data_IF_206555208551
#
_entry.id   IF_206555208551
#
_cell.length_a   1.000
_cell.length_b   1.000
_cell.length_c   1.000
_cell.angle_alpha   90.00
_cell.angle_beta   90.00
_cell.angle_gamma   90.00
#
_symmetry.space_group_name_H-M   'P 1'
#
loop_
_entity.id
_entity.type
_entity.pdbx_description
1 polymer ?
#
# COMPACT_ATOMS: atom_id res chain seq x y z
N UNK A 1 7.45 -19.03 13.48
CA UNK A 1 7.63 -17.94 12.35
C UNK A 1 7.54 -18.53 11.18
N UNK A 2 7.50 -19.91 10.79
CA UNK A 2 7.68 -20.14 9.33
C UNK A 2 5.78 -19.63 8.71
N UNK A 3 5.38 -19.86 9.69
CA UNK A 3 3.73 -19.18 8.53
C UNK A 3 3.77 -17.93 8.66
N UNK A 4 4.15 -16.83 9.29
CA UNK A 4 4.67 -15.97 8.86
C UNK A 4 5.13 -15.28 7.57
N UNK A 5 6.16 -16.28 7.58
CA UNK A 5 6.94 -15.96 6.08
C UNK A 5 6.27 -16.14 4.78
N UNK A 6 5.48 -17.34 5.47
CA UNK A 6 5.12 -18.08 4.26
C UNK A 6 3.54 -16.57 3.59
N UNK A 7 2.71 -16.32 4.42
CA UNK A 7 2.04 -14.99 4.39
C UNK A 7 2.55 -14.15 3.39
N UNK A 8 3.74 -13.57 3.68
CA UNK A 8 4.83 -12.73 3.29
C UNK A 8 4.94 -13.12 1.80
N UNK A 9 5.49 -14.19 2.07
CA UNK A 9 5.58 -14.30 0.47
C UNK A 9 4.22 -15.18 -0.33
N UNK A 10 3.03 -15.01 -0.14
CA UNK A 10 2.41 -14.93 -0.92
C UNK A 10 1.01 -13.90 -1.51
N UNK A 11 1.93 -12.71 -0.18
CA UNK A 11 1.51 -11.52 -0.26
C UNK A 11 2.26 -10.82 -1.22
N UNK A 12 3.64 -10.53 -1.30
CA UNK A 12 4.73 -10.46 -2.56
C UNK A 12 4.42 -11.04 -3.93
N UNK A 13 3.84 -12.66 -3.96
CA UNK A 13 3.45 -13.06 -4.95
C UNK A 13 2.48 -13.56 -5.86
N UNK A 14 1.47 -13.24 -4.84
CA UNK A 14 -0.02 -13.85 -5.28
C UNK A 14 -0.86 -12.51 -4.71
N UNK A 15 -0.51 -11.22 -4.11
CA UNK A 15 -1.95 -10.43 -4.07
C UNK A 15 -1.06 -8.98 -4.48
N UNK A 16 0.12 -8.89 -4.34
CA UNK A 16 0.91 -7.25 -4.83
C UNK A 16 0.50 -7.30 -6.23
N UNK A 17 1.52 -8.48 -6.80
CA UNK A 17 1.39 -8.05 -8.49
C UNK A 17 -0.08 -7.71 -9.22
N UNK A 18 -1.31 -7.86 -8.55
CA UNK A 18 -2.52 -7.74 -8.91
C UNK A 18 -2.85 -6.41 -8.46
N UNK A 19 -2.61 -6.17 -7.33
CA UNK A 19 -3.00 -5.45 -6.40
C UNK A 19 -2.41 -3.87 -6.89
N UNK A 20 -1.06 -3.63 -7.04
CA UNK A 20 -0.16 -2.74 -7.19
C UNK A 20 -0.61 -2.29 -8.91
N UNK A 21 -1.10 -3.18 -10.17
CA UNK A 21 -1.60 -2.63 -11.02
C UNK A 21 -3.30 -2.02 -11.07
N UNK A 22 -3.72 -2.63 -10.05
CA UNK A 22 -4.89 -1.94 -9.77
C UNK A 22 -5.23 -0.35 -9.25
N UNK A 23 -4.26 -0.54 -8.40
CA UNK A 23 -3.50 0.89 -7.81
C UNK A 23 -3.02 1.98 -8.69
N UNK A 24 -2.11 1.02 -9.70
CA UNK A 24 -1.77 2.35 -10.65
C UNK A 24 -2.63 2.83 -11.52
N UNK A 25 -3.67 1.74 -12.36
CA UNK A 25 -4.86 2.23 -12.95
C UNK A 25 -6.15 3.11 -12.49
N UNK A 26 -6.07 2.58 -11.36
CA UNK A 26 -7.28 3.27 -11.08
C UNK A 26 -7.48 4.10 -10.05
N UNK A 27 -5.96 4.16 -9.10
CA UNK A 27 -5.66 5.09 -7.72
C UNK A 27 -4.69 6.55 -8.86
N UNK A 28 -3.72 5.88 -9.23
CA UNK A 28 -1.95 6.69 -9.95
C UNK A 28 -2.39 7.45 -11.24
N UNK A 29 -3.16 6.72 -11.96
CA UNK A 29 -3.33 7.46 -13.73
C UNK A 29 -4.09 8.75 -13.49
N UNK A 30 -5.29 8.48 -12.83
CA UNK A 30 -6.28 9.40 -12.91
C UNK A 30 -5.68 11.00 -12.21
N UNK A 31 -4.66 10.71 -11.37
CA UNK A 31 -3.74 11.71 -10.10
C UNK A 31 -3.10 12.18 -11.24
N UNK A 32 -2.42 11.86 -12.47
CA UNK A 32 -1.83 12.42 -13.48
C UNK A 32 -2.17 12.66 -14.94
N UNK A 33 -3.63 12.92 -15.29
CA UNK A 33 -4.51 12.93 -16.26
C UNK A 33 -4.33 11.41 -17.06
N UNK A 34 -4.12 10.32 -17.13
CA UNK A 34 -4.04 9.34 -17.75
C UNK A 34 -4.98 8.59 -17.40
N UNK A 35 -5.75 8.39 -18.63
CA UNK A 35 -6.45 7.39 -18.43
C UNK A 35 -6.78 5.64 -17.78
N UNK A 36 -7.13 5.40 -17.59
CA UNK A 36 -7.35 3.91 -16.92
C UNK A 36 -7.93 2.88 -18.42
N UNK A 37 -6.68 1.87 -18.12
CA UNK A 37 -7.13 0.68 -19.16
C UNK A 37 -8.05 -0.42 -18.44
N UNK A 38 -8.98 -0.38 -18.95
CA UNK A 38 -10.68 -1.43 -18.34
C UNK A 38 -10.37 -2.41 -18.98
N UNK A 39 -9.69 -3.39 -19.71
CA UNK A 39 -8.88 -4.11 -19.80
C UNK A 39 -7.81 -4.60 -18.80
N UNK A 40 -7.26 -3.79 -18.42
CA UNK A 40 -5.49 -4.21 -17.45
C UNK A 40 -6.62 -4.38 -15.86
N UNK A 41 -7.42 -3.63 -15.97
CA UNK A 41 -8.26 -3.44 -14.24
C UNK A 41 -9.09 -4.76 -14.53
N UNK A 42 -9.95 -4.91 -15.56
CA UNK A 42 -10.57 -6.35 -15.58
C UNK A 42 -9.67 -7.67 -15.36
N UNK A 43 -8.84 -7.33 -15.87
CA UNK A 43 -8.14 -8.96 -15.97
C UNK A 43 -7.12 -8.99 -14.31
N UNK A 44 -7.02 -7.93 -13.82
CA UNK A 44 -6.28 -8.04 -12.74
C UNK A 44 -7.40 -8.34 -11.39
N UNK A 45 -8.60 -7.67 -11.79
CA UNK A 45 -9.67 -8.02 -10.63
C UNK A 45 -10.37 -9.03 -10.66
N UNK A 46 -10.11 -9.73 -11.65
CA UNK A 46 -10.57 -11.89 -11.60
C UNK A 46 -9.26 -12.44 -11.05
N UNK A 47 -8.02 -12.03 -10.88
CA UNK A 47 -6.86 -12.63 -10.95
C UNK A 47 -6.98 -11.96 -9.37
N UNK A 48 -7.37 -10.82 -8.54
CA UNK A 48 -7.14 -10.54 -7.22
C UNK A 48 -8.39 -11.30 -6.29
N UNK A 49 -9.33 -11.44 -6.88
CA UNK A 49 -10.66 -11.79 -6.62
C UNK A 49 -10.10 -13.41 -6.17
N UNK A 50 -9.67 -14.39 -6.85
CA UNK A 50 -9.29 -15.83 -6.11
C UNK A 50 -8.35 -15.84 -5.28
N UNK A 51 -7.12 -15.03 -5.39
CA UNK A 51 -6.53 -14.75 -4.28
C UNK A 51 -7.61 -14.57 -2.71
N UNK A 52 -8.57 -13.21 -3.05
CA UNK A 52 -9.28 -13.10 -1.91
C UNK A 52 -10.11 -13.95 -1.57
N UNK A 53 -10.71 -15.02 -2.30
CA UNK A 53 -10.98 -16.16 -1.75
C UNK A 53 -10.83 -17.39 -0.79
N UNK A 54 -9.19 -17.45 -0.86
CA UNK A 54 -8.09 -18.03 -0.11
C UNK A 54 -8.30 -17.32 1.19
N UNK A 55 -8.11 -16.00 1.07
CA UNK A 55 -7.95 -14.90 2.20
C UNK A 55 -9.14 -15.05 3.30
N UNK A 56 -10.36 -14.92 2.72
CA UNK A 56 -11.74 -15.59 2.92
C UNK A 56 -11.66 -16.59 3.70
N UNK A 57 -11.52 -17.90 3.26
CA UNK A 57 -11.10 -19.07 3.71
C UNK A 57 -10.26 -19.06 4.62
N UNK A 58 -9.26 -18.47 4.75
CA UNK A 58 -8.29 -18.01 5.94
C UNK A 58 -8.53 -17.85 7.17
N UNK A 59 -9.05 -16.63 6.92
CA UNK A 59 -9.82 -15.45 7.90
C UNK A 59 -10.89 -15.88 8.71
N UNK A 60 -11.52 -17.15 7.76
CA UNK A 60 -12.55 -17.42 8.80
C UNK A 60 -12.14 -18.82 9.95
N UNK A 61 -10.57 -19.27 9.71
CA UNK A 61 -10.15 -19.93 10.93
C UNK A 61 -8.96 -19.28 11.88
N UNK A 62 -8.43 -18.01 11.36
CA UNK A 62 -7.52 -17.15 12.14
C UNK A 62 -8.05 -16.02 11.65
N UNK A 63 -7.97 -14.81 12.93
CA UNK A 63 -8.14 -13.55 13.23
C UNK A 63 -6.73 -12.99 12.11
N UNK A 64 -5.97 -13.25 11.45
CA UNK A 64 -5.48 -12.27 10.92
C UNK A 64 -4.58 -13.17 9.99
N UNK A 65 -3.75 -13.30 8.79
CA UNK A 65 -3.36 -14.21 7.65
C UNK A 65 -2.25 -15.03 8.36
N UNK A 66 -1.73 -14.90 9.27
CA UNK A 66 -0.63 -15.62 10.10
C UNK A 66 -0.73 -16.50 10.72
N UNK A 67 -1.79 -15.82 11.83
CA UNK A 67 -2.29 -16.16 13.28
C UNK A 67 -3.23 -15.38 13.76
N UNK A 68 -3.24 -15.36 15.46
CA UNK A 68 -4.67 -14.59 15.92
C UNK A 68 -3.80 -13.09 15.99
N UNK A 69 -2.78 -12.47 15.90
CA UNK A 69 -2.24 -11.53 16.29
C UNK A 69 -2.10 -10.73 15.30
N UNK A 70 -1.91 -9.56 14.63
CA UNK A 70 -1.29 -8.62 13.78
C UNK A 70 0.00 -9.05 13.54
N UNK A 71 0.44 -8.98 12.55
CA UNK A 71 2.03 -9.32 12.29
C UNK A 71 2.07 -8.68 10.91
N UNK A 72 3.32 -8.99 10.77
CA UNK A 72 3.77 -7.93 9.44
C UNK A 72 3.39 -9.05 8.16
N UNK A 73 2.95 -9.79 7.98
CA UNK A 73 2.25 -10.13 6.82
C UNK A 73 0.96 -9.81 6.24
N UNK A 74 0.38 -9.17 7.71
CA UNK A 74 -0.48 -8.01 7.39
C UNK A 74 -0.43 -6.64 7.17
N UNK A 75 0.96 -6.40 7.63
CA UNK A 75 1.36 -4.93 7.35
C UNK A 75 1.86 -4.53 5.81
N UNK A 76 2.21 -5.78 5.37
CA UNK A 76 2.52 -5.20 4.34
C UNK A 76 1.53 -4.98 2.93
N UNK A 77 0.29 -5.84 3.05
CA UNK A 77 -0.85 -5.57 2.35
C UNK A 77 -1.81 -3.89 2.63
N UNK A 78 -1.04 -3.16 3.55
CA UNK A 78 -1.74 -2.08 3.71
C UNK A 78 -2.02 -0.83 2.71
N UNK A 79 -0.44 -0.84 2.64
CA UNK A 79 -0.17 0.62 0.97
C UNK A 79 -1.45 0.40 0.00
N UNK A 80 -1.38 -1.08 -0.76
CA UNK A 80 -1.87 -1.50 -1.60
C UNK A 80 -3.66 -1.48 -1.04
N UNK A 81 -3.63 -1.66 -0.16
CA UNK A 81 -5.49 -1.82 0.13
C UNK A 81 -6.01 -0.60 0.44
N UNK A 82 -5.03 0.82 1.68
CA UNK A 82 -5.60 2.03 1.40
C UNK A 82 -5.98 2.37 -0.16
N UNK A 83 -5.24 2.49 -1.20
CA UNK A 83 -5.78 2.85 -2.53
C UNK A 83 -6.49 2.36 -2.93
N UNK A 84 -6.85 1.02 -3.01
CA UNK A 84 -8.05 0.18 -3.44
C UNK A 84 -9.28 0.54 -3.39
N UNK A 85 -9.55 1.04 -1.06
CA UNK A 85 -10.57 1.57 -0.76
C UNK A 85 -11.02 2.66 -1.43
N UNK A 86 -10.03 3.40 -2.33
CA UNK A 86 -11.24 4.32 -2.85
C UNK A 86 -11.29 4.06 -4.58
N UNK A 87 -11.35 2.89 -5.05
CA UNK A 87 -11.75 2.73 -6.17
C UNK A 87 -12.73 1.72 -6.28
N UNK A 88 -13.30 1.56 -7.65
CA UNK A 88 -14.05 0.34 -7.74
C UNK A 88 -13.93 -0.73 -7.74
N UNK A 89 -12.53 -1.02 -7.14
CA UNK A 89 -12.14 -2.15 -7.04
C UNK A 89 -12.35 -2.67 -5.42
N UNK A 90 -12.68 -1.59 -5.14
CA UNK A 90 -13.16 -1.76 -3.28
C UNK A 90 -14.51 -3.10 -3.15
N UNK A 91 -15.11 -3.39 -3.61
CA UNK A 91 -16.28 -4.03 -3.78
C UNK A 91 -15.33 -5.81 -4.02
N UNK A 92 -14.44 -5.61 -4.09
CA UNK A 92 -14.12 -7.24 -3.82
C UNK A 92 -13.39 -7.38 -2.35
N UNK A 93 -13.98 -6.59 -2.08
CA UNK A 93 -13.04 -6.46 -0.11
C UNK A 93 -13.97 -6.48 0.73
N UNK A 94 -15.17 -6.07 -0.14
CA UNK A 94 -16.90 -5.62 0.81
C UNK A 94 -17.60 -6.69 0.18
N UNK A 95 -17.25 -7.85 -1.12
CA UNK A 95 -18.35 -9.26 -1.13
C UNK A 95 -17.50 -10.30 -0.09
N UNK A 96 -16.88 -10.00 0.64
CA UNK A 96 -16.07 -11.34 1.15
C UNK A 96 -16.10 -10.46 2.67
N UNK A 97 -17.06 -11.31 4.01
CA UNK A 97 -17.16 -10.52 4.90
C UNK A 97 -15.82 -10.89 5.87
N UNK A 98 -15.25 -11.49 5.92
CA UNK A 98 -14.32 -12.03 6.66
C UNK A 98 -12.91 -10.97 6.12
N UNK A 99 -12.54 -10.93 4.80
CA UNK A 99 -11.86 -9.90 4.42
C UNK A 99 -12.23 -8.56 4.39
N UNK A 100 -13.35 -8.17 4.17
CA UNK A 100 -13.59 -6.86 4.84
C UNK A 100 -13.52 -6.61 5.77
N UNK A 101 -13.95 -7.40 7.13
CA UNK A 101 -13.49 -7.45 8.70
C UNK A 101 -11.74 -7.16 9.19
N UNK A 102 -11.01 -7.97 8.38
CA UNK A 102 -9.91 -7.49 8.40
C UNK A 102 -9.19 -6.56 7.96
N UNK A 103 -9.78 -6.36 7.10
CA UNK A 103 -9.52 -4.81 5.99
C UNK A 103 -9.57 -3.93 6.99
N UNK A 104 -10.86 -3.52 7.59
CA UNK A 104 -11.18 -2.83 8.43
C UNK A 104 -10.56 -2.72 9.85
N UNK A 105 -9.97 -3.79 10.65
CA UNK A 105 -9.23 -3.91 11.71
C UNK A 105 -7.76 -3.79 11.29
N UNK A 106 -6.94 -3.70 9.82
CA UNK A 106 -5.65 -3.27 10.00
C UNK A 106 -5.27 -1.82 9.41
N UNK A 107 -6.64 -1.61 8.48
CA UNK A 107 -7.04 0.27 8.35
C UNK A 107 -7.04 1.04 9.35
N UNK A 108 -7.77 0.03 10.48
CA UNK A 108 -8.37 0.96 11.82
C UNK A 108 -7.67 1.14 12.38
N UNK A 109 -6.17 0.58 12.16
CA UNK A 109 -4.88 0.85 13.47
C UNK A 109 -4.51 2.37 13.59
N UNK A 110 -4.19 3.08 14.88
CA UNK A 110 -3.88 4.09 15.13
C UNK A 110 -2.41 4.28 14.41
N UNK A 111 -2.03 3.60 14.44
CA UNK A 111 -0.35 3.58 13.49
C UNK A 111 -0.53 3.92 12.13
N UNK A 112 -1.39 2.83 11.33
CA UNK A 112 -1.48 2.95 10.06
C UNK A 112 -2.65 4.84 9.95
N UNK A 113 -3.24 4.70 10.58
CA UNK A 113 -4.13 6.37 10.83
C UNK A 113 -3.45 7.51 10.08
N UNK A 114 -2.05 7.35 11.41
CA UNK A 114 -1.09 8.09 11.67
C UNK A 114 -0.15 8.00 10.21
N UNK A 115 -0.24 7.13 9.73
CA UNK A 115 0.83 7.33 8.36
C UNK A 115 0.04 7.58 7.07
N UNK A 116 -1.30 8.07 7.75
CA UNK A 116 -1.97 8.30 6.48
C UNK A 116 -2.11 9.86 5.72
N UNK A 117 -2.49 10.00 7.89
CA UNK A 117 -2.70 11.66 7.97
C UNK A 117 -1.32 12.51 7.67
N UNK A 118 -1.55 13.12 6.55
CA UNK A 118 -0.38 13.88 6.01
C UNK A 118 -0.25 15.41 7.09
N UNK A 119 -1.20 15.64 7.06
CA UNK A 119 -1.39 17.21 8.07
C UNK A 119 -0.91 17.37 8.92
N UNK A 120 -0.84 15.90 10.35
CA UNK A 120 -0.52 15.74 11.74
C UNK A 120 0.74 15.30 11.55
N UNK A 121 1.10 14.67 10.63
CA UNK A 121 3.01 14.14 10.51
C UNK A 121 3.27 15.11 10.14
N UNK A 122 3.15 16.26 9.46
CA UNK A 122 3.80 17.52 9.04
C UNK A 122 3.89 18.33 10.20
N UNK A 123 2.59 18.61 10.69
CA UNK A 123 2.95 19.83 11.76
C UNK A 123 3.70 19.03 12.85
N UNK A 124 3.55 17.70 12.99
CA UNK A 124 4.43 17.13 14.14
C UNK A 124 5.96 17.91 14.26
N UNK A 125 6.04 17.08 12.96
CA UNK A 125 7.82 16.99 12.70
C UNK A 125 8.27 18.65 12.61
N UNK A 126 7.97 19.37 11.65
CA UNK A 126 8.60 20.53 11.22
C UNK A 126 8.37 21.61 12.01
N UNK A 127 6.89 22.17 12.94
CA UNK A 127 6.51 23.27 13.37
C UNK A 127 6.37 24.35 12.55
N UNK A 128 5.35 25.04 13.10
CA UNK A 128 4.13 25.82 12.27
C UNK A 128 4.88 27.13 11.52
N UNK A 129 5.92 27.09 12.07
CA UNK A 129 7.05 28.70 11.09
C UNK A 129 7.49 28.36 9.78
N UNK A 130 7.45 27.07 9.24
CA UNK A 130 8.14 26.78 8.36
C UNK A 130 7.71 26.71 6.96
N UNK A 131 6.33 26.72 6.86
CA UNK A 131 5.31 26.77 5.91
C UNK A 131 5.57 27.07 4.58
N UNK A 132 6.37 28.62 4.23
CA UNK A 132 6.17 29.84 3.42
C UNK A 132 6.88 29.43 2.21
N UNK A 133 7.45 28.27 2.14
CA UNK A 133 8.89 28.30 0.93
C UNK A 133 8.26 26.86 0.11
N UNK A 134 7.68 26.64 0.55
CA UNK A 134 7.32 25.28 -0.53
C UNK A 134 6.72 24.79 -1.55
N UNK A 135 6.13 26.25 -2.18
CA UNK A 135 5.11 26.61 -3.30
C UNK A 135 5.93 25.67 -4.78
N UNK A 136 7.51 25.82 -4.21
CA UNK A 136 8.60 25.31 -5.64
C UNK A 136 8.72 24.17 -6.02
N UNK A 137 8.47 22.94 -4.90
CA UNK A 137 8.47 21.55 -4.54
C UNK A 137 7.64 20.76 -5.91
N UNK A 138 6.85 21.35 -6.27
CA UNK A 138 5.53 20.54 -6.69
C UNK A 138 6.19 20.58 -8.29
N UNK A 139 6.85 21.82 -8.86
CA UNK A 139 6.99 21.94 -10.22
C UNK A 139 8.27 20.71 -10.55
N UNK A 140 9.34 20.69 -9.74
CA UNK A 140 10.03 19.44 -9.83
C UNK A 140 10.14 18.43 -9.56
N UNK A 141 8.85 18.06 -9.04
CA UNK A 141 8.23 16.61 -9.28
C UNK A 141 7.38 15.97 -10.66
N UNK A 142 6.69 17.47 -11.18
CA UNK A 142 6.58 17.05 -12.78
C UNK A 142 7.82 16.73 -13.90
N UNK A 143 8.60 16.78 -13.01
CA UNK A 143 9.74 17.01 -14.36
C UNK A 143 10.57 15.58 -14.16
N UNK A 144 10.29 14.43 -13.35
CA UNK A 144 10.91 13.72 -13.07
C UNK A 144 10.38 12.66 -13.32
N UNK A 145 8.76 12.98 -13.47
CA UNK A 145 7.90 11.77 -13.74
C UNK A 145 7.90 11.94 -15.49
N UNK A 146 8.15 12.67 -16.33
CA UNK A 146 8.17 12.84 -17.84
C UNK A 146 9.60 11.69 -18.31
N UNK A 147 10.42 11.65 -17.16
CA UNK A 147 11.91 11.18 -17.58
C UNK A 147 11.78 9.33 -17.36
N UNK A 148 10.88 8.70 -16.57
CA UNK A 148 10.78 7.16 -16.15
C UNK A 148 10.31 6.51 -17.23
N UNK A 149 10.49 6.58 -18.61
CA UNK A 149 9.53 6.09 -19.35
C UNK A 149 10.31 4.47 -20.50
N UNK A 150 11.88 4.42 -20.02
CA UNK A 150 12.19 3.32 -20.76
C UNK A 150 13.25 2.22 -19.95
N UNK A 151 12.68 0.92 -20.37
CA UNK A 151 13.59 -0.19 -20.02
C UNK A 151 13.13 -1.10 -18.27
N UNK A 152 12.45 -1.92 -18.72
CA UNK A 152 12.61 -3.11 -18.13
C UNK A 152 13.55 -3.86 -17.40
N UNK A 153 12.31 -4.64 -16.61
CA UNK A 153 12.55 -5.58 -15.63
C UNK A 153 13.71 -5.78 -14.92
N UNK A 154 13.63 -4.96 -13.32
CA UNK A 154 14.36 -5.67 -12.49
C UNK A 154 13.85 -4.48 -11.46
N UNK A 155 13.17 -3.73 -11.42
CA UNK A 155 13.41 -2.34 -10.67
C UNK A 155 11.76 -1.71 -10.02
N UNK A 156 10.51 -2.75 -10.43
CA UNK A 156 9.36 -1.71 -10.10
C UNK A 156 9.36 -1.64 -8.76
N UNK A 157 9.07 -2.30 -7.69
CA UNK A 157 8.69 -1.92 -6.27
C UNK A 157 9.87 -1.69 -5.20
N UNK A 158 11.58 -1.84 -5.82
CA UNK A 158 12.57 -1.36 -5.08
C UNK A 158 12.65 -0.12 -5.51
N UNK A 159 12.65 0.53 -6.73
CA UNK A 159 12.54 2.42 -6.61
C UNK A 159 11.37 3.10 -6.61
N UNK A 160 9.63 2.73 -6.54
CA UNK A 160 9.37 3.32 -5.99
C UNK A 160 8.88 3.23 -4.11
N UNK A 161 9.44 2.00 -3.91
CA UNK A 161 9.68 1.78 -2.18
C UNK A 161 11.01 2.09 -1.77
N UNK A 162 11.94 2.24 -2.69
CA UNK A 162 13.73 2.75 -2.24
C UNK A 162 13.46 4.23 -2.57
N UNK A 163 12.88 5.40 -3.04
CA UNK A 163 12.68 6.40 -3.35
C UNK A 163 11.65 6.69 -2.37
N UNK A 164 10.72 6.18 -2.39
CA UNK A 164 9.15 6.56 -1.22
C UNK A 164 10.25 6.73 0.11
N UNK A 165 11.43 5.21 0.53
CA UNK A 165 11.58 4.74 1.36
C UNK A 165 13.51 6.17 1.55
N UNK A 166 13.91 6.37 0.18
CA UNK A 166 15.25 7.40 0.51
C UNK A 166 14.22 8.86 0.78
N UNK A 167 12.89 9.28 0.47
CA UNK A 167 12.66 10.42 1.16
C UNK A 167 12.14 10.23 2.58
N UNK A 168 11.85 9.20 2.12
CA UNK A 168 11.01 8.75 3.64
C UNK A 168 11.90 8.36 4.84
N UNK A 169 12.68 7.39 4.46
CA UNK A 169 14.11 6.55 5.98
C UNK A 169 15.35 8.00 5.93
N UNK A 170 14.73 8.56 6.72
CA UNK A 170 15.85 9.52 7.49
C UNK A 170 16.51 8.77 8.83
N UNK A 171 17.62 8.80 8.78
CA UNK A 171 18.26 7.56 10.26
C UNK A 171 17.52 7.30 11.72
N UNK A 172 16.47 8.49 11.77
CA UNK A 172 15.77 8.71 12.85
C UNK A 172 14.68 7.04 12.42
N UNK A 173 13.86 6.77 11.17
CA UNK A 173 12.73 5.85 11.30
C UNK A 173 13.32 4.41 11.69
N UNK A 174 15.01 4.12 11.35
CA UNK A 174 15.11 3.11 11.80
C UNK A 174 15.07 2.53 13.59
N UNK A 175 15.09 3.63 14.45
CA UNK A 175 14.58 3.50 16.15
C UNK A 175 13.03 3.29 16.16
N UNK A 176 12.08 3.66 15.09
CA UNK A 176 10.78 3.89 15.40
C UNK A 176 10.51 2.05 14.57
N UNK A 177 10.65 1.59 13.60
CA UNK A 177 10.54 0.18 13.21
C UNK A 177 10.98 -0.51 14.59
N UNK A 178 12.20 -0.60 15.20
CA UNK A 178 12.62 -1.67 16.56
C UNK A 178 11.58 -1.11 17.31
N UNK A 179 10.87 -0.17 17.35
CA UNK A 179 9.72 0.17 18.57
C UNK A 179 8.44 -0.07 18.12
N UNK A 180 8.14 -0.92 16.96
CA UNK A 180 6.90 -1.51 16.60
C UNK A 180 7.57 -3.15 16.90
N UNK A 181 8.61 -3.78 16.77
CA UNK A 181 8.35 -5.36 17.06
C UNK A 181 8.75 -5.41 18.48
N UNK A 182 8.18 -4.87 19.29
CA UNK A 182 8.59 -5.00 21.08
C UNK A 182 7.48 -4.26 21.39
#
# INVERSE_FOLDING_TARGET
MAILTVWMEIEAHQFDPFASKLTWEQAIKPIYGLETDQVVVKENEANLEKVLDIYEKRLGKYRFLACNTFTLADLHHLPNIQYLLGTPTNRLFEDRPKVLKWVGEITGREAWKMACDHEKYWFDVVGHDNVRNQHTSFNSLKLIAENVSTRSETLQLVCVVVDWLKFHLNSKRKSILEKMIT
#
